data_IF_488852053727
#
_entry.id   IF_488852053727
#
_cell.length_a   1.000
_cell.length_b   1.000
_cell.length_c   1.000
_cell.angle_alpha   90.00
_cell.angle_beta   90.00
_cell.angle_gamma   90.00
#
_symmetry.space_group_name_H-M   'P 1'
#
loop_
_entity.id
_entity.type
_entity.pdbx_description
1 polymer ?
#
# COMPACT_ATOMS: atom_id res chain seq x y z
N UNK A 1 1.67 -3.79 -2.98
CA UNK A 1 1.64 -5.57 -3.10
C UNK A 1 1.43 -6.41 -2.28
N UNK A 2 2.09 -6.41 -1.28
CA UNK A 2 1.62 -7.12 0.09
C UNK A 2 0.49 -7.73 0.30
N UNK A 3 -0.39 -6.86 0.24
CA UNK A 3 -2.16 -6.99 0.52
C UNK A 3 -2.31 -7.54 -0.88
N UNK A 4 -1.90 -7.21 -2.04
CA UNK A 4 -2.06 -7.57 -3.56
C UNK A 4 -1.72 -9.40 -3.27
N UNK A 5 -0.61 -10.00 -2.65
CA UNK A 5 -0.63 -11.05 -2.60
C UNK A 5 -1.49 -12.02 -1.63
N UNK A 6 -2.49 -10.89 -1.15
CA UNK A 6 -2.84 -11.78 0.13
C UNK A 6 -4.34 -11.57 -0.03
N UNK A 7 -4.67 -11.30 -1.61
CA UNK A 7 -6.05 -11.44 -1.62
C UNK A 7 -7.18 -12.12 -1.82
N UNK A 8 -6.83 -13.43 -1.48
CA UNK A 8 -7.18 -15.30 -1.53
C UNK A 8 -7.88 -14.76 -0.02
N UNK A 9 -6.55 -14.72 0.87
CA UNK A 9 -6.65 -14.44 2.77
C UNK A 9 -7.63 -13.33 2.84
N UNK A 10 -8.04 -11.84 2.26
CA UNK A 10 -8.67 -11.18 2.31
C UNK A 10 -10.24 -11.48 2.46
N UNK A 11 -10.15 -12.13 0.74
CA UNK A 11 -11.61 -11.82 0.50
C UNK A 11 -12.57 -13.41 0.98
N UNK A 12 -11.31 -14.20 1.34
CA UNK A 12 -11.61 -15.44 2.68
C UNK A 12 -12.71 -15.04 3.36
N UNK A 13 -12.03 -14.31 4.20
CA UNK A 13 -12.45 -13.03 5.30
C UNK A 13 -13.07 -12.07 5.53
N UNK A 14 -13.87 -12.26 4.08
CA UNK A 14 -15.30 -11.31 3.69
C UNK A 14 -14.90 -9.53 2.96
N UNK A 15 -13.52 -9.39 2.99
CA UNK A 15 -13.12 -8.23 2.82
C UNK A 15 -12.71 -7.48 1.32
N UNK A 16 -13.16 -6.82 0.72
CA UNK A 16 -12.19 -6.15 -0.56
C UNK A 16 -11.16 -5.05 -0.43
N UNK A 17 -10.36 -5.18 -0.77
CA UNK A 17 -9.00 -3.75 -1.13
C UNK A 17 -9.67 -3.01 -1.78
N UNK A 18 -9.74 -1.59 -1.14
CA UNK A 18 -9.39 -0.44 -2.19
C UNK A 18 -8.40 0.53 -1.73
N UNK A 19 -7.69 0.82 -3.25
CA UNK A 19 -5.95 1.61 -3.07
C UNK A 19 -6.93 3.08 -3.14
N UNK A 20 -6.82 4.18 -2.36
CA UNK A 20 -6.79 5.32 -2.94
C UNK A 20 -5.52 6.06 -2.91
N UNK A 21 -5.75 7.08 -4.08
CA UNK A 21 -4.68 8.08 -4.00
C UNK A 21 -4.91 9.36 -4.65
N UNK A 22 -4.24 10.46 -4.51
CA UNK A 22 -4.64 11.85 -4.94
C UNK A 22 -4.07 11.54 -6.79
N UNK A 23 -3.52 10.55 -7.53
CA UNK A 23 -3.63 10.29 -8.81
C UNK A 23 -4.83 10.45 -9.86
N UNK A 24 -4.86 10.46 -10.83
CA UNK A 24 -5.98 10.53 -11.81
C UNK A 24 -6.21 9.02 -12.05
N UNK A 25 -6.94 9.22 -12.95
CA UNK A 25 -7.91 7.63 -13.04
C UNK A 25 -6.88 6.96 -14.27
N UNK A 26 -5.89 7.81 -15.31
CA UNK A 26 -5.50 7.61 -16.07
C UNK A 26 -3.92 6.60 -15.25
N UNK A 27 -3.40 7.10 -14.41
CA UNK A 27 -2.40 6.67 -13.37
C UNK A 27 -2.96 5.57 -12.48
N UNK A 28 -4.32 5.52 -11.79
CA UNK A 28 -4.29 4.56 -11.47
C UNK A 28 -4.77 3.25 -12.59
N UNK A 29 -4.88 3.21 -13.37
CA UNK A 29 -5.35 2.33 -15.12
C UNK A 29 -3.75 1.88 -15.16
N UNK A 30 -3.27 2.55 -15.02
CA UNK A 30 -1.46 2.76 -15.71
C UNK A 30 -0.79 1.92 -14.40
N UNK A 31 -1.24 1.77 -13.23
CA UNK A 31 -0.44 1.39 -12.15
C UNK A 31 -1.16 -0.28 -11.96
N UNK A 32 -1.82 -0.31 -12.40
CA UNK A 32 -2.80 -1.83 -12.60
C UNK A 32 -2.60 -2.30 -12.84
N UNK A 33 -2.85 -1.99 -14.75
CA UNK A 33 -2.08 -2.76 -15.79
C UNK A 33 -0.95 -3.27 -15.54
N UNK A 34 0.58 -2.36 -15.41
CA UNK A 34 1.64 -2.75 -15.39
C UNK A 34 2.32 -3.87 -14.25
N UNK A 35 1.11 -3.61 -13.41
CA UNK A 35 1.62 -4.64 -12.07
C UNK A 35 0.66 -5.39 -12.10
N UNK A 36 -0.32 -5.99 -12.85
CA UNK A 36 -1.55 -7.22 -12.30
C UNK A 36 -1.95 -6.84 -11.02
N UNK A 37 -2.63 -5.62 -10.83
CA UNK A 37 -3.27 -5.55 -9.04
C UNK A 37 -5.35 -5.77 -9.61
N UNK A 38 -5.30 -6.53 -10.03
CA UNK A 38 -6.60 -6.26 -10.43
C UNK A 38 -7.64 -6.82 -9.14
N UNK A 39 -6.86 -7.85 -8.48
CA UNK A 39 -7.59 -8.20 -7.16
C UNK A 39 -7.91 -6.56 -6.32
N UNK A 40 -7.35 -5.36 -6.52
CA UNK A 40 -7.43 -4.34 -5.46
C UNK A 40 -8.41 -2.99 -6.65
N UNK A 41 -9.27 -2.27 -6.25
CA UNK A 41 -9.50 -1.40 -6.64
C UNK A 41 -9.44 -0.28 -6.29
N UNK A 42 -8.80 0.95 -7.59
CA UNK A 42 -8.14 2.13 -7.44
C UNK A 42 -9.40 2.86 -7.59
N UNK A 43 -9.21 3.57 -6.79
CA UNK A 43 -10.03 5.02 -6.83
C UNK A 43 -9.09 6.60 -6.65
N UNK A 44 -9.54 6.92 -7.39
CA UNK A 44 -8.67 8.30 -7.65
C UNK A 44 -9.79 9.09 -7.00
N UNK A 45 -8.85 9.84 -6.39
CA UNK A 45 -9.00 11.27 -5.17
C UNK A 45 -8.07 12.57 -5.47
N UNK A 46 -8.09 13.25 -6.65
CA UNK A 46 -7.47 14.23 -6.93
C UNK A 46 -7.45 15.35 -5.78
N UNK A 47 -6.57 16.03 -5.42
CA UNK A 47 -6.57 16.86 -4.18
C UNK A 47 -6.95 16.35 -2.99
N UNK A 48 -7.09 15.71 -2.88
CA UNK A 48 -7.58 14.71 -1.52
C UNK A 48 -9.35 15.05 -1.08
N UNK A 49 -10.19 15.81 -1.87
CA UNK A 49 -11.00 16.61 -1.48
C UNK A 49 -12.83 15.15 -1.02
N UNK A 50 -12.51 13.99 -2.06
CA UNK A 50 -13.66 13.28 -1.40
C UNK A 50 -13.06 12.19 -0.30
N UNK A 51 -12.27 11.92 0.32
CA UNK A 51 -12.24 10.49 0.61
C UNK A 51 -10.83 11.05 1.12
N UNK A 52 -9.44 11.39 0.92
CA UNK A 52 -8.27 11.26 1.75
C UNK A 52 -8.30 12.70 3.11
N UNK A 53 -8.96 14.00 2.88
CA UNK A 53 -9.10 15.13 3.44
C UNK A 53 -9.72 14.52 4.71
N UNK A 54 -11.74 14.17 4.30
CA UNK A 54 -12.22 13.68 5.38
C UNK A 54 -11.87 12.45 6.09
N UNK A 55 -10.78 11.84 5.91
CA UNK A 55 -10.54 10.66 6.53
C UNK A 55 -8.85 11.90 8.24
N UNK A 56 -8.61 12.82 7.33
CA UNK A 56 -7.10 12.72 7.48
C UNK A 56 -6.03 12.35 7.39
N UNK A 57 -5.92 12.20 6.71
CA UNK A 57 -5.00 11.07 5.43
C UNK A 57 -4.30 12.24 4.40
N UNK A 58 -4.39 13.26 4.86
CA UNK A 58 -3.69 14.59 3.46
C UNK A 58 -3.32 15.26 3.80
N UNK A 59 -1.75 15.39 3.19
CA UNK A 59 -0.91 16.15 3.54
C UNK A 59 -0.54 17.47 2.48
N UNK A 60 -1.49 18.54 2.67
CA UNK A 60 -0.99 19.36 1.65
C UNK A 60 0.31 20.37 1.37
N UNK A 61 1.27 20.08 2.32
CA UNK A 61 2.54 20.60 2.22
C UNK A 61 3.28 19.84 1.58
N UNK A 62 3.56 18.54 1.08
CA UNK A 62 4.18 17.66 0.67
C UNK A 62 3.67 17.77 -0.74
N UNK A 63 4.56 18.09 -2.06
CA UNK A 63 4.51 18.27 -3.27
C UNK A 63 3.23 18.28 -4.09
N UNK A 64 2.63 19.50 -3.34
CA UNK A 64 1.39 20.67 -3.41
C UNK A 64 0.28 19.41 -3.59
N UNK A 65 0.34 18.32 -2.36
CA UNK A 65 -0.61 17.92 -1.65
C UNK A 65 -0.62 16.31 -1.65
N UNK A 66 -0.15 15.16 -1.36
CA UNK A 66 -0.23 13.86 -1.03
C UNK A 66 -1.63 13.08 -0.35
N UNK A 67 -1.94 12.23 -0.78
CA UNK A 67 -2.15 11.22 0.98
C UNK A 67 -1.08 10.79 1.29
N UNK A 68 -1.78 10.38 2.76
CA UNK A 68 -0.55 9.88 3.89
C UNK A 68 -0.66 8.15 3.43
N UNK A 69 0.24 7.39 3.48
CA UNK A 69 0.20 6.24 3.83
C UNK A 69 -0.53 5.84 4.17
N UNK A 70 -1.35 5.06 4.64
CA UNK A 70 -2.36 4.43 5.70
C UNK A 70 -3.22 3.32 5.11
N UNK A 71 -3.68 1.94 6.41
CA UNK A 71 -4.62 1.47 6.18
C UNK A 71 -5.81 1.25 6.95
N UNK A 72 -6.77 1.18 6.63
CA UNK A 72 -8.32 1.20 7.57
C UNK A 72 -9.46 0.09 7.32
N UNK A 73 -8.97 -0.44 8.41
CA UNK A 73 -10.55 -1.58 8.45
C UNK A 73 -11.80 -0.89 8.55
N UNK A 74 -12.54 -0.72 7.29
CA UNK A 74 -14.10 -0.51 7.69
C UNK A 74 -14.80 -1.43 7.70
N UNK A 75 -15.80 -1.50 8.77
CA UNK A 75 -16.62 -2.81 8.83
C UNK A 75 -17.77 -2.23 8.08
N UNK A 76 -19.22 -3.25 7.97
CA UNK A 76 -20.16 -3.34 6.79
C UNK A 76 -21.04 -1.79 7.09
N UNK A 77 -21.06 -1.57 8.43
CA UNK A 77 -21.94 -0.83 9.11
C UNK A 77 -21.19 1.09 8.93
N UNK A 78 -19.76 0.68 8.24
CA UNK A 78 -19.29 2.15 8.24
C UNK A 78 -18.44 2.58 9.31
N UNK A 79 -18.12 1.39 10.59
CA UNK A 79 -17.45 1.45 11.56
C UNK A 79 -15.82 1.31 11.10
N UNK A 80 -15.16 2.31 11.35
CA UNK A 80 -13.31 1.94 11.37
C UNK A 80 -13.03 0.74 12.67
N UNK A 81 -12.80 -0.06 12.23
CA UNK A 81 -12.23 -0.96 13.69
C UNK A 81 -11.15 -1.55 13.55
N UNK A 82 -9.94 -0.94 12.54
CA UNK A 82 -8.46 -0.63 12.77
C UNK A 82 -8.07 0.37 11.71
N UNK A 83 -6.86 1.50 12.22
CA UNK A 83 -5.98 2.21 11.70
C UNK A 83 -4.90 2.19 12.03
N UNK A 84 -4.01 2.40 10.64
CA UNK A 84 -2.58 2.76 10.97
C UNK A 84 -2.56 3.87 9.71
N UNK A 85 -1.56 4.91 10.50
CA UNK A 85 -1.23 5.74 9.78
C UNK A 85 0.02 6.44 9.87
N UNK A 86 0.87 5.85 8.43
CA UNK A 86 2.29 6.12 8.59
C UNK A 86 2.74 8.15 8.53
N UNK A 87 3.85 8.12 9.29
CA UNK A 87 4.57 9.73 9.32
C UNK A 87 5.04 10.25 8.32
N UNK A 88 5.65 9.37 7.10
CA UNK A 88 6.33 9.88 5.53
C UNK A 88 5.21 8.70 4.44
N UNK A 89 5.78 9.34 3.21
CA UNK A 89 5.70 8.86 2.32
C UNK A 89 6.27 7.30 2.32
N UNK A 90 7.52 7.22 3.16
CA UNK A 90 8.34 5.64 3.22
C UNK A 90 7.91 4.36 4.00
N UNK A 91 7.04 5.33 5.07
CA UNK A 91 6.37 4.65 6.51
C UNK A 91 5.43 3.60 5.57
N UNK A 92 5.80 1.93 5.85
CA UNK A 92 4.40 1.06 5.94
C UNK A 92 4.43 0.64 7.00
N UNK A 93 3.23 -0.17 7.53
CA UNK A 93 3.56 -1.06 8.58
C UNK A 93 2.88 -2.33 7.86
N UNK A 94 2.76 -3.24 9.11
CA UNK A 94 3.32 -4.84 8.84
C UNK A 94 2.22 -4.97 8.63
N UNK A 95 1.59 -6.29 7.66
CA UNK A 95 0.31 -6.52 6.95
C UNK A 95 -0.56 -7.33 8.04
N UNK A 96 0.23 -7.72 9.17
CA UNK A 96 -0.49 -9.19 10.21
C UNK A 96 -1.63 -8.13 10.83
N UNK A 97 -0.99 -7.18 11.33
CA UNK A 97 -2.30 -6.24 12.50
C UNK A 97 -3.36 -6.02 11.55
N UNK A 98 -3.04 -5.28 9.73
CA UNK A 98 -4.84 -5.39 9.27
C UNK A 98 -5.35 -6.43 8.77
N UNK A 99 -4.85 -7.68 8.26
CA UNK A 99 -5.41 -8.89 8.58
C UNK A 99 -5.68 -9.87 9.63
N UNK A 100 -5.33 -9.38 10.59
CA UNK A 100 -6.09 -10.07 11.86
C UNK A 100 -6.91 -9.09 12.15
N UNK A 101 -7.41 -7.46 11.65
CA UNK A 101 -8.28 -7.07 11.78
C UNK A 101 -9.30 -7.36 10.93
N UNK A 102 -9.49 -7.67 9.73
CA UNK A 102 -10.28 -7.96 9.08
C UNK A 102 -10.50 -9.68 9.33
N UNK A 103 -9.55 -10.59 9.64
CA UNK A 103 -10.33 -11.82 10.04
C UNK A 103 -11.07 -12.00 11.19
N UNK A 104 -11.34 -11.24 12.17
CA UNK A 104 -11.61 -10.66 14.00
C UNK A 104 -13.13 -10.44 13.45
N UNK A 105 -13.56 -9.62 12.25
CA UNK A 105 -14.63 -9.00 11.75
C UNK A 105 -15.97 -10.82 11.79
N UNK A 106 -15.51 -11.75 11.22
CA UNK A 106 -16.04 -13.15 11.43
C UNK A 106 -16.80 -13.17 10.33
N UNK A 107 -16.78 -12.00 8.83
CA UNK A 107 -17.32 -12.07 7.97
C UNK A 107 -17.55 -13.30 7.29
N UNK A 108 -18.30 -13.50 6.42
CA UNK A 108 -18.58 -14.80 5.30
C UNK A 108 -17.59 -14.14 4.12
N UNK A 109 -17.18 -15.30 3.67
CA UNK A 109 -16.11 -14.80 2.00
C UNK A 109 -16.88 -14.88 1.01
N UNK A 110 -16.11 -13.79 0.35
CA UNK A 110 -16.19 -13.01 -0.98
C UNK A 110 -16.22 -13.52 -2.09
N UNK A 111 -16.77 -13.30 -2.98
CA UNK A 111 -16.02 -13.47 -4.41
C UNK A 111 -16.03 -12.17 -4.93
N UNK A 112 -14.99 -11.42 -4.84
CA UNK A 112 -14.66 -9.51 -5.00
C UNK A 112 -14.53 -10.02 -6.84
N UNK A 113 -15.23 -8.81 -6.98
CA UNK A 113 -14.67 -8.38 -8.62
C UNK A 113 -13.32 -7.96 -9.15
N UNK A 114 -13.26 -8.79 -9.77
CA UNK A 114 -11.86 -8.12 -10.44
C UNK A 114 -11.80 -6.58 -10.93
N UNK A 115 -11.32 -5.47 -10.67
CA UNK A 115 -11.57 -4.52 -11.39
C UNK A 115 -10.37 -4.01 -12.48
N UNK A 116 -11.16 -4.00 -13.53
CA UNK A 116 -11.07 -3.13 -14.68
C UNK A 116 -10.87 -2.36 -14.58
N UNK A 117 -9.63 -1.27 -15.12
CA UNK A 117 -9.76 0.27 -15.58
C UNK A 117 -10.39 0.49 -16.84
N UNK A 118 -11.13 1.49 -16.88
CA UNK A 118 -11.96 1.51 -17.39
C UNK A 118 -12.00 3.20 -18.83
N UNK A 119 -10.42 3.15 -18.46
CA UNK A 119 -9.48 4.22 -18.99
C UNK A 119 -8.61 3.77 -19.98
N UNK A 120 -8.50 4.28 -20.84
CA UNK A 120 -7.42 3.67 -21.80
C UNK A 120 -5.99 4.42 -21.55
N UNK A 121 -4.36 3.86 -21.01
CA UNK A 121 -2.97 4.09 -20.84
C UNK A 121 -2.60 4.72 -21.75
N UNK A 122 -2.24 5.70 -22.06
CA UNK A 122 -1.45 6.25 -23.22
C UNK A 122 0.31 5.42 -23.04
N UNK A 123 0.83 4.62 -23.74
CA UNK A 123 1.61 4.81 -23.72
C UNK A 123 3.23 5.85 -23.13
N UNK A 124 2.64 7.09 -23.64
CA UNK A 124 3.90 7.92 -22.98
C UNK A 124 3.72 8.25 -21.70
N UNK A 125 2.82 7.42 -20.67
CA UNK A 125 2.76 7.51 -19.35
C UNK A 125 3.98 7.06 -19.32
N UNK A 126 4.43 8.56 -17.99
CA UNK A 126 5.91 8.35 -17.05
C UNK A 126 5.77 8.88 -15.85
N UNK A 127 6.42 8.72 -15.06
CA UNK A 127 6.75 9.35 -13.57
C UNK A 127 6.35 7.91 -12.81
N UNK A 128 6.05 6.93 -12.98
CA UNK A 128 5.46 5.68 -12.42
C UNK A 128 6.70 4.71 -11.90
N UNK A 129 6.43 4.38 -10.65
CA UNK A 129 7.25 3.32 -10.22
C UNK A 129 7.32 1.93 -10.89
N UNK A 130 8.41 1.75 -11.50
CA UNK A 130 8.88 0.39 -12.54
C UNK A 130 9.21 -0.53 -11.64
N UNK A 131 8.06 -1.66 -12.23
CA UNK A 131 8.70 -3.31 -11.84
C UNK A 131 9.76 -3.42 -11.70
N UNK A 132 10.47 -3.43 -12.36
CA UNK A 132 12.13 -3.54 -12.41
C UNK A 132 13.38 -3.31 -11.03
N UNK A 133 12.34 -1.78 -10.97
CA UNK A 133 12.86 -1.05 -9.48
C UNK A 133 12.89 -1.17 -8.24
N UNK A 134 12.05 -2.63 -8.22
CA UNK A 134 11.20 -2.71 -6.74
C UNK A 134 11.88 -3.33 -5.74
N UNK A 135 12.63 -4.39 -6.66
CA UNK A 135 14.30 -5.36 -6.19
C UNK A 135 14.76 -4.80 -5.59
N UNK A 136 16.05 -3.61 -6.40
CA UNK A 136 16.84 -2.49 -6.05
C UNK A 136 16.26 -1.71 -4.97
N UNK A 137 15.34 -1.32 -4.93
CA UNK A 137 14.71 -0.05 -4.24
C UNK A 137 14.74 -0.84 -2.56
N UNK A 138 14.10 -1.90 -2.35
CA UNK A 138 13.78 -2.08 -0.94
C UNK A 138 15.15 -3.02 -0.44
N UNK A 139 15.97 -3.33 -1.54
CA UNK A 139 17.11 -3.81 -0.79
C UNK A 139 18.05 -3.06 -0.67
N UNK A 140 18.05 -1.58 -1.16
CA UNK A 140 18.70 -0.21 -0.96
C UNK A 140 18.27 -0.17 0.12
N UNK A 141 16.98 0.27 0.44
CA UNK A 141 16.48 0.45 1.75
C UNK A 141 16.54 -0.42 3.30
N UNK A 142 16.55 -1.91 2.79
CA UNK A 142 17.13 -2.53 4.11
C UNK A 142 18.58 -2.35 4.32
N UNK A 143 19.49 -2.41 3.11
CA UNK A 143 20.81 -2.47 3.42
C UNK A 143 21.12 -0.87 4.51
N UNK A 144 21.08 0.40 4.05
CA UNK A 144 20.70 1.39 4.63
C UNK A 144 20.21 1.63 5.73
N UNK A 145 19.11 1.13 6.46
CA UNK A 145 18.72 1.36 7.66
C UNK A 145 19.92 0.22 8.39
N UNK A 146 20.04 -1.01 7.94
CA UNK A 146 20.75 -1.84 9.08
C UNK A 146 22.39 -1.20 9.01
N UNK A 147 22.80 -0.31 8.01
CA UNK A 147 24.19 0.36 7.89
C UNK A 147 24.27 1.45 8.47
N UNK A 148 23.23 2.08 9.04
CA UNK A 148 22.63 3.60 9.73
C UNK A 148 22.06 3.20 11.03
N UNK A 149 21.60 2.09 11.26
CA UNK A 149 20.88 1.57 12.28
C UNK A 149 22.27 1.29 13.66
N UNK A 150 23.47 0.67 13.46
CA UNK A 150 24.47 0.56 13.78
C UNK A 150 25.27 1.32 14.13
N UNK A 151 24.97 2.88 13.70
CA UNK A 151 25.84 4.04 14.23
C UNK A 151 24.92 4.82 14.80
N UNK A 152 23.80 4.85 15.28
CA UNK A 152 22.74 5.49 15.77
C UNK A 152 23.00 5.29 17.54
N UNK A 153 22.82 6.32 18.82
CA UNK A 153 23.27 6.11 19.75
C UNK A 153 21.73 6.16 20.59
N UNK A 154 20.53 6.95 20.22
CA UNK A 154 19.49 7.01 20.91
C UNK A 154 18.50 6.26 20.35
N UNK A 155 17.94 5.51 21.36
CA UNK A 155 16.73 4.62 20.99
C UNK A 155 15.86 4.38 20.21
N UNK A 156 15.44 5.88 20.04
CA UNK A 156 14.47 6.08 19.17
C UNK A 156 14.61 6.21 17.63
N UNK A 157 15.86 6.46 17.33
CA UNK A 157 16.26 6.35 16.03
C UNK A 157 16.66 5.38 15.42
N UNK A 158 16.80 4.55 16.24
CA UNK A 158 16.69 2.99 16.40
C UNK A 158 16.15 2.32 16.07
N UNK A 159 14.89 2.42 16.87
CA UNK A 159 13.65 1.93 16.75
C UNK A 159 12.86 2.46 15.06
N UNK A 160 13.62 3.25 14.66
CA UNK A 160 13.07 3.98 13.13
C UNK A 160 13.40 3.05 12.37
N UNK A 161 15.10 2.69 12.55
CA UNK A 161 15.63 1.81 11.62
C UNK A 161 15.27 0.29 11.89
N UNK A 162 15.15 -0.04 12.82
CA UNK A 162 14.29 -1.11 12.99
C UNK A 162 13.38 -1.66 12.21
N UNK A 163 12.33 -0.47 12.61
CA UNK A 163 11.15 -1.05 11.63
C UNK A 163 11.37 -0.57 10.19
N UNK A 164 12.12 0.27 9.75
CA UNK A 164 12.02 0.21 8.31
C UNK A 164 13.10 -0.87 8.02
N UNK A 165 13.70 -1.00 8.51
CA UNK A 165 14.50 -2.76 8.11
C UNK A 165 13.77 -4.01 7.96
N UNK A 166 12.55 -3.77 9.16
CA UNK A 166 11.71 -5.18 9.03
C UNK A 166 11.01 -4.97 8.02
N UNK A 167 10.24 -3.44 7.75
CA UNK A 167 9.12 -3.51 7.10
C UNK A 167 10.07 -3.57 5.12
N UNK A 168 11.09 -3.31 5.20
CA UNK A 168 12.08 -3.58 3.93
C UNK A 168 12.16 -4.88 3.66
N UNK A 169 12.10 -5.79 5.16
CA UNK A 169 12.53 -6.82 4.67
C UNK A 169 11.58 -8.15 3.93
N UNK A 170 10.16 -7.58 4.96
CA UNK A 170 8.84 -7.82 4.54
C UNK A 170 8.82 -7.68 2.97
N UNK A 171 8.86 -6.64 2.77
CA UNK A 171 8.73 -6.23 1.06
C UNK A 171 9.34 -7.61 0.13
N UNK A 172 10.42 -7.50 0.37
CA UNK A 172 11.65 -8.34 -0.52
C UNK A 172 10.98 -9.87 -0.16
N UNK A 173 10.31 -10.24 0.88
CA UNK A 173 10.14 -11.56 1.18
C UNK A 173 8.46 -11.89 0.44
N UNK A 174 8.02 -10.79 0.09
CA UNK A 174 6.34 -10.40 -0.70
C UNK A 174 6.58 -10.46 -1.85
N UNK A 175 7.63 -9.73 -2.56
CA UNK A 175 7.96 -9.80 -3.76
C UNK A 175 8.78 -11.03 -4.65
N UNK A 176 9.22 -11.34 -3.30
CA UNK A 176 10.32 -12.80 -3.85
C UNK A 176 8.55 -14.06 -3.84
N UNK A 177 7.94 -13.70 -3.13
CA UNK A 177 6.28 -14.47 -3.10
C UNK A 177 5.66 -14.31 -4.66
N UNK A 178 5.50 -12.98 -4.94
CA UNK A 178 4.80 -12.53 -6.06
C UNK A 178 5.70 -12.10 -7.60
N UNK A 179 6.67 -12.29 -7.56
CA UNK A 179 7.58 -12.09 -8.70
C UNK A 179 7.40 -13.25 -9.85
N UNK A 180 6.60 -14.47 -9.82
CA UNK A 180 6.12 -15.40 -10.97
C UNK A 180 4.90 -14.31 -11.37
N UNK A 181 4.32 -13.18 -10.93
CA UNK A 181 3.15 -13.13 -11.66
C UNK A 181 2.75 -11.46 -11.93
N UNK A 182 4.32 -11.18 -12.13
CA UNK A 182 4.64 -9.35 -13.34
C UNK A 182 4.49 -9.87 -14.18
N UNK A 183 3.50 -9.08 -14.87
CA UNK A 183 4.48 -9.49 -16.75
C UNK A 183 5.07 -8.81 -17.09
#
# INVERSE_FOLDING_TARGET
>A
MRLATQHDRIHGAGAEVIAISVDDDVRQAGMTQRWGLESIRFVADPGGERFLRPLDLFDPEERNGIGLPALLVIDPDGHERYRYTGRDFADRTHDEDVLAAVEALGLPAIDAPRWEPTVDVPDSLTGYFKTADILPYFRGNYFGALAIGWRLDDDGSKAIAKEHRTMSRTMLDALEAWAPNIP
#
